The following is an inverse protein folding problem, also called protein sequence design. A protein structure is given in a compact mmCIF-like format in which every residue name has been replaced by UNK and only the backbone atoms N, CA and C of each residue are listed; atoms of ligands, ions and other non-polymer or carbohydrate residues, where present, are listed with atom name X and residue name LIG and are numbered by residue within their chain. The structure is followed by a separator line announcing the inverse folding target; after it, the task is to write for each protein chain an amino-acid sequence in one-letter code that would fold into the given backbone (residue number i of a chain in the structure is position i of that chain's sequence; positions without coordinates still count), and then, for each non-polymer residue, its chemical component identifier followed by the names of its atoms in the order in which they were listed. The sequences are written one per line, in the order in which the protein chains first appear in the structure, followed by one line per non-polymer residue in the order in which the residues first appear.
data_IF_620788073631
#
_entry.id   IF_620788073631
#
_cell.length_a   1.000
_cell.length_b   1.000
_cell.length_c   1.000
_cell.angle_alpha   90.00
_cell.angle_beta   90.00
_cell.angle_gamma   90.00
#
_symmetry.space_group_name_H-M   'P 1'
#
loop_
_entity.id
_entity.type
_entity.pdbx_description
1 polymer ?
#
# COMPACT_ATOMS: atom_id res chain seq x y z
N UNK A 1 -9.98 -4.82 -27.94
CA UNK A 1 -8.19 -5.72 -27.69
C UNK A 1 -8.19 -5.15 -26.11
N UNK A 2 -8.10 -6.33 -25.47
CA UNK A 2 -7.90 -6.23 -23.73
C UNK A 2 -6.51 -5.46 -23.84
N UNK A 3 -5.91 -4.97 -23.05
CA UNK A 3 -4.74 -4.06 -22.84
C UNK A 3 -4.20 -4.93 -22.12
N UNK A 4 -2.99 -5.77 -22.42
CA UNK A 4 -2.28 -6.78 -21.32
C UNK A 4 -1.87 -5.75 -20.52
N UNK A 5 -2.29 -5.88 -19.27
CA UNK A 5 -1.43 -5.10 -18.35
C UNK A 5 0.15 -5.18 -18.10
N UNK A 6 0.85 -4.19 -17.61
CA UNK A 6 1.83 -4.65 -17.60
C UNK A 6 2.47 -4.49 -16.08
N UNK A 7 2.60 -5.65 -16.00
CA UNK A 7 2.80 -5.95 -14.77
C UNK A 7 4.19 -5.54 -14.10
N UNK A 8 5.53 -5.50 -15.07
CA UNK A 8 6.43 -4.63 -14.28
C UNK A 8 6.82 -3.29 -14.60
N UNK A 9 5.52 -2.74 -15.32
CA UNK A 9 5.86 -1.15 -15.20
C UNK A 9 5.13 -0.84 -13.87
N UNK A 10 4.30 -1.96 -13.23
CA UNK A 10 3.40 -1.64 -11.95
C UNK A 10 4.22 -1.94 -10.72
N UNK A 11 4.87 -3.23 -10.66
CA UNK A 11 6.03 -3.59 -9.80
C UNK A 11 6.93 -2.21 -9.57
N UNK A 12 7.49 -1.71 -10.82
CA UNK A 12 8.23 -0.58 -10.47
C UNK A 12 7.99 0.12 -9.94
N UNK A 13 6.65 0.65 -10.22
CA UNK A 13 6.47 2.18 -9.65
C UNK A 13 6.17 1.82 -8.47
N UNK A 14 5.75 0.56 -8.27
CA UNK A 14 5.07 0.34 -6.54
C UNK A 14 6.57 0.29 -5.89
N UNK A 15 7.46 -0.32 -6.27
CA UNK A 15 8.97 -0.73 -5.46
C UNK A 15 9.59 1.32 -5.27
N UNK A 16 9.92 1.57 -6.52
CA UNK A 16 10.94 2.49 -7.15
C UNK A 16 10.28 4.06 -6.86
N UNK A 17 8.94 3.88 -6.39
CA UNK A 17 8.26 5.39 -6.69
C UNK A 17 7.35 5.36 -4.78
N UNK A 18 6.51 4.60 -4.76
CA UNK A 18 6.02 4.32 -3.88
C UNK A 18 6.66 4.32 -2.50
N UNK A 19 7.52 2.45 -2.68
CA UNK A 19 8.04 1.95 -1.58
C UNK A 19 9.50 2.62 -1.48
N UNK A 20 10.23 3.05 -2.25
CA UNK A 20 11.28 3.36 -1.89
C UNK A 20 12.64 2.83 -1.22
N UNK A 21 12.25 1.42 -1.22
CA UNK A 21 13.24 0.75 0.10
C UNK A 21 14.99 1.37 -0.34
N UNK A 22 15.82 2.08 0.83
CA UNK A 22 17.42 1.60 0.78
C UNK A 22 17.89 0.40 0.67
N UNK A 23 18.94 0.52 0.30
CA UNK A 23 19.77 -0.94 0.42
C UNK A 23 19.80 -1.85 1.82
N UNK A 24 19.16 -2.18 2.07
CA UNK A 24 19.52 -3.56 3.17
C UNK A 24 18.07 -3.55 3.98
N UNK A 25 17.30 -2.44 3.67
CA UNK A 25 16.02 -2.31 3.77
C UNK A 25 15.03 -3.56 3.93
N UNK A 26 14.09 -3.81 4.78
CA UNK A 26 13.25 -5.47 5.09
C UNK A 26 12.28 -5.09 4.52
N UNK A 27 11.67 -5.58 3.08
CA UNK A 27 10.37 -5.31 2.62
C UNK A 27 9.27 -6.89 2.32
N UNK A 28 8.51 -6.77 3.21
CA UNK A 28 7.67 -7.72 2.83
C UNK A 28 6.53 -7.76 2.05
N UNK A 29 6.70 -8.49 0.94
CA UNK A 29 5.34 -8.51 0.31
C UNK A 29 4.50 -9.66 0.52
N UNK A 30 3.05 -9.33 0.48
CA UNK A 30 1.79 -10.38 0.92
C UNK A 30 0.91 -10.38 -0.26
N UNK A 31 0.66 -11.67 -0.10
CA UNK A 31 -0.67 -12.41 -1.38
C UNK A 31 -1.05 -13.36 -0.51
N UNK A 32 -2.15 -13.62 -1.31
CA UNK A 32 -3.08 -15.08 -0.59
C UNK A 32 -2.82 -16.04 -2.16
N UNK A 33 -3.54 -17.07 -1.80
CA UNK A 33 -3.68 -18.71 -2.42
C UNK A 33 -4.86 -18.03 -3.65
N UNK A 34 -5.37 -17.06 -3.41
CA UNK A 34 -6.63 -16.78 -4.72
C UNK A 34 -5.90 -15.87 -5.52
N UNK A 35 -4.46 -15.18 -5.75
CA UNK A 35 -4.33 -14.23 -6.51
C UNK A 35 -3.39 -14.91 -7.86
N UNK A 36 -3.63 -14.84 -8.69
CA UNK A 36 -3.23 -15.85 -9.92
C UNK A 36 -2.25 -14.67 -10.87
N UNK A 37 -2.32 -13.41 -10.04
CA UNK A 37 -1.37 -12.53 -10.83
C UNK A 37 0.27 -12.63 -10.91
N UNK A 38 1.04 -11.92 -11.93
CA UNK A 38 2.10 -11.93 -11.67
C UNK A 38 2.85 -11.06 -10.83
N UNK A 39 1.98 -10.46 -10.03
CA UNK A 39 2.26 -9.07 -9.57
C UNK A 39 3.33 -9.06 -8.29
N UNK A 40 2.52 -9.75 -7.13
CA UNK A 40 3.52 -10.12 -6.02
C UNK A 40 4.92 -10.55 -6.46
N UNK A 41 5.55 -11.59 -7.46
CA UNK A 41 6.60 -12.01 -7.67
C UNK A 41 7.52 -10.93 -8.36
N UNK A 42 6.71 -10.30 -9.00
CA UNK A 42 6.81 -9.02 -9.63
C UNK A 42 7.77 -8.23 -8.94
N UNK A 43 6.62 -7.81 -7.66
CA UNK A 43 7.35 -6.83 -6.97
C UNK A 43 8.38 -7.15 -5.92
N UNK A 44 8.44 -8.52 -6.02
CA UNK A 44 9.75 -9.10 -4.93
C UNK A 44 10.91 -9.08 -6.18
N UNK A 45 10.56 -9.36 -7.22
CA UNK A 45 12.11 -8.80 -7.93
C UNK A 45 12.55 -7.30 -7.95
N UNK A 46 11.51 -6.83 -8.18
CA UNK A 46 11.65 -5.38 -7.68
C UNK A 46 12.25 -4.83 -6.76
N UNK A 47 11.78 -5.54 -5.56
CA UNK A 47 12.96 -4.96 -4.76
C UNK A 47 14.35 -5.65 -4.55
N UNK A 48 14.15 -6.68 -4.41
CA UNK A 48 15.78 -7.55 -4.51
C UNK A 48 16.58 -6.43 -5.94
N UNK A 49 15.80 -6.01 -6.86
CA UNK A 49 17.03 -4.89 -7.68
C UNK A 49 17.37 -4.01 -6.96
N UNK A 50 16.50 -3.27 -5.95
CA UNK A 50 16.47 -1.76 -5.34
C UNK A 50 17.38 -2.01 -4.44
N UNK A 51 18.10 -3.58 -3.85
CA UNK A 51 18.80 -3.86 -3.35
C UNK A 51 18.42 -4.37 -2.02
N UNK A 52 16.68 -4.31 -1.80
CA UNK A 52 16.35 -4.63 -0.34
C UNK A 52 16.59 -5.92 -0.09
N UNK A 53 16.42 -6.33 1.17
CA UNK A 53 16.04 -7.49 1.82
C UNK A 53 14.33 -8.04 1.56
N UNK A 54 14.01 -8.53 0.36
CA UNK A 54 12.66 -8.54 -0.22
C UNK A 54 12.85 -9.98 0.35
N UNK A 55 11.34 -10.50 1.05
CA UNK A 55 10.44 -11.31 0.96
C UNK A 55 9.10 -11.77 0.13
N UNK A 56 8.50 -12.37 0.00
CA UNK A 56 6.76 -12.60 -0.28
C UNK A 56 6.13 -13.93 0.42
N UNK A 57 5.70 -13.40 1.29
CA UNK A 57 4.72 -14.54 1.94
C UNK A 57 3.48 -14.71 1.13
N UNK A 58 2.49 -15.99 0.98
CA UNK A 58 1.61 -16.05 0.49
C UNK A 58 0.90 -16.92 1.40
N UNK A 59 -0.10 -16.30 2.36
CA UNK A 59 -1.02 -16.37 2.50
C UNK A 59 -2.65 -17.81 2.50
N UNK A 60 -3.38 -18.33 3.04
CA UNK A 60 -4.50 -19.05 3.17
C UNK A 60 -5.40 -17.59 2.81
N UNK A 61 -6.52 -17.59 1.60
CA UNK A 61 -7.21 -16.73 1.65
C UNK A 61 -8.55 -16.75 2.52
N UNK A 62 -8.47 -15.54 3.10
CA UNK A 62 -9.47 -15.29 4.12
C UNK A 62 -10.18 -14.35 3.37
N UNK A 63 -11.85 -14.41 3.52
CA UNK A 63 -12.22 -13.84 3.00
C UNK A 63 -12.63 -12.40 4.12
N UNK A 64 -12.45 -11.06 3.32
CA UNK A 64 -12.29 -9.62 4.09
C UNK A 64 -13.03 -9.30 4.88
N UNK A 65 -14.54 -10.09 4.90
CA UNK A 65 -15.63 -9.29 6.32
C UNK A 65 -14.98 -10.99 7.60
N UNK A 66 -14.36 -11.24 7.80
CA UNK A 66 -13.53 -12.12 8.78
C UNK A 66 -12.29 -11.08 9.16
N UNK A 67 -11.98 -10.22 9.53
CA UNK A 67 -10.81 -9.80 10.42
C UNK A 67 -10.09 -10.42 11.00
N UNK A 68 -9.19 -10.98 10.50
CA UNK A 68 -8.49 -12.46 10.67
C UNK A 68 -6.72 -11.27 11.33
N UNK A 69 -7.18 -12.04 12.91
CA UNK A 69 -5.63 -11.38 13.15
C UNK A 69 -5.25 -12.71 12.70
N UNK A 70 -3.63 -12.24 12.19
CA UNK A 70 -2.74 -13.02 11.48
C UNK A 70 -1.84 -14.22 12.28
N UNK A 71 -1.94 -15.13 11.98
CA UNK A 71 -0.95 -15.98 12.87
C UNK A 71 0.46 -15.98 13.44
N UNK A 72 0.77 -16.06 14.16
CA UNK A 72 2.24 -15.99 14.28
C UNK A 72 3.41 -15.61 13.36
N UNK A 73 3.31 -16.61 12.38
CA UNK A 73 4.62 -16.17 11.50
C UNK A 73 4.08 -15.30 10.75
N UNK A 74 2.92 -14.84 10.50
CA UNK A 74 2.63 -13.43 9.87
C UNK A 74 2.70 -12.52 10.78
N UNK A 75 2.30 -12.50 11.74
CA UNK A 75 2.64 -11.07 12.70
C UNK A 75 4.15 -11.00 12.95
N UNK A 76 4.83 -12.03 12.98
CA UNK A 76 6.20 -11.84 13.80
C UNK A 76 6.81 -11.15 12.44
N UNK A 77 6.73 -11.44 11.20
CA UNK A 77 7.06 -11.10 9.78
C UNK A 77 7.20 -9.76 9.02
N UNK A 78 5.40 -9.43 9.24
CA UNK A 78 4.63 -8.07 9.76
C UNK A 78 5.84 -7.22 10.70
N UNK A 79 5.88 -7.58 11.91
CA UNK A 79 6.95 -6.96 12.86
C UNK A 79 8.11 -6.50 12.70
N UNK A 80 8.63 -7.51 11.82
CA UNK A 80 10.00 -7.80 11.81
C UNK A 80 10.62 -6.52 10.33
N UNK A 81 9.32 -6.17 9.63
CA UNK A 81 9.77 -5.55 8.20
C UNK A 81 9.72 -4.33 8.41
N UNK A 82 10.28 -3.32 7.88
CA UNK A 82 10.65 -1.72 7.48
C UNK A 82 9.12 -1.45 6.50
N UNK A 83 8.98 -2.05 5.45
CA UNK A 83 8.12 -1.89 4.27
C UNK A 83 7.25 -2.92 4.41
N UNK A 84 5.91 -2.89 3.82
CA UNK A 84 5.32 -3.96 4.23
C UNK A 84 4.04 -3.69 2.75
N UNK A 85 4.02 -4.44 2.02
CA UNK A 85 2.93 -4.65 0.77
C UNK A 85 2.21 -5.77 0.79
N UNK A 86 0.94 -5.23 0.96
CA UNK A 86 0.10 -6.33 0.64
C UNK A 86 -0.96 -6.06 -0.42
N UNK A 87 -1.12 -6.88 -0.90
CA UNK A 87 -2.04 -7.34 -1.98
C UNK A 87 -3.29 -8.04 -1.81
N UNK A 88 -3.68 -8.81 -0.64
CA UNK A 88 -4.99 -8.85 -0.38
C UNK A 88 -5.62 -8.73 0.47
N UNK A 89 -5.28 -7.32 1.01
CA UNK A 89 -5.72 -7.04 2.31
C UNK A 89 -6.19 -7.50 3.68
N UNK A 90 -7.12 -6.83 4.11
CA UNK A 90 -7.36 -7.77 5.15
C UNK A 90 -6.41 -7.85 6.91
N UNK A 91 -5.04 -7.62 6.23
CA UNK A 91 -3.98 -6.90 8.02
C UNK A 91 -3.98 -5.56 7.89
N UNK A 92 -4.42 -4.41 6.91
CA UNK A 92 -4.18 -3.11 7.51
C UNK A 92 -4.72 -2.97 9.12
N UNK A 93 -5.58 -3.52 10.16
CA UNK A 93 -6.36 -3.13 11.21
C UNK A 93 -5.44 -3.78 12.03
N UNK A 94 -4.78 -5.72 11.58
CA UNK A 94 -4.17 -6.40 12.08
C UNK A 94 -3.23 -5.83 13.39
N UNK A 95 -3.05 -6.22 14.51
CA UNK A 95 -2.44 -6.01 15.99
C UNK A 95 -1.21 -5.37 15.79
N UNK A 96 -1.11 -6.27 14.92
CA UNK A 96 0.69 -6.57 14.65
C UNK A 96 1.31 -5.61 13.81
N UNK A 97 0.21 -5.36 12.46
CA UNK A 97 0.73 -3.80 11.58
C UNK A 97 0.86 -2.66 12.17
N UNK A 98 -0.50 -2.35 13.20
CA UNK A 98 -0.65 -1.20 13.71
C UNK A 98 0.67 -1.39 14.93
N UNK A 99 1.28 -2.11 15.29
CA UNK A 99 2.53 -2.18 16.05
C UNK A 99 3.41 -1.89 15.57
N UNK A 100 3.71 -2.37 14.20
CA UNK A 100 4.76 -2.47 13.25
C UNK A 100 4.83 -0.56 12.79
N UNK A 101 3.77 -0.22 12.37
CA UNK A 101 3.61 1.35 11.98
C UNK A 101 3.60 2.05 12.79
N UNK A 102 3.27 1.89 14.62
CA UNK A 102 3.73 2.75 15.46
C UNK A 102 5.33 2.74 16.00
N UNK A 103 6.34 1.31 15.11
CA UNK A 103 7.28 1.55 15.28
C UNK A 103 7.86 2.28 14.03
N UNK A 104 7.26 2.95 13.23
CA UNK A 104 7.57 3.77 12.04
C UNK A 104 7.85 2.44 10.61
N UNK A 105 7.58 1.60 10.78
CA UNK A 105 7.09 0.61 9.42
C UNK A 105 6.03 1.06 8.68
N UNK A 106 6.43 0.88 7.02
CA UNK A 106 5.13 1.91 5.78
C UNK A 106 4.67 0.66 5.58
N UNK A 107 3.18 0.60 5.32
CA UNK A 107 2.24 -0.37 5.07
C UNK A 107 1.91 0.65 3.69
N UNK A 108 2.09 -0.40 2.22
CA UNK A 108 1.02 0.03 1.05
C UNK A 108 -0.03 -1.45 1.04
N UNK A 109 -1.16 -1.33 1.02
CA UNK A 109 -2.29 -2.22 0.92
C UNK A 109 -3.14 -1.29 -0.23
N UNK A 110 -3.32 -2.93 -1.48
CA UNK A 110 -3.55 -2.76 -2.39
C UNK A 110 -4.49 -3.71 -2.56
N UNK A 111 -5.48 -3.77 -3.22
CA UNK A 111 -6.21 -5.12 -3.58
C UNK A 111 -6.20 -5.53 -5.16
N UNK A 112 -5.80 -6.74 -5.31
CA UNK A 112 -5.38 -7.09 -6.71
C UNK A 112 -6.74 -7.81 -7.41
N UNK A 113 -7.73 -7.76 -7.12
CA UNK A 113 -8.91 -8.62 -7.70
C UNK A 113 -9.83 -7.20 -9.21
N UNK A 114 -9.29 -5.66 -8.72
CA UNK A 114 -9.84 -5.10 -8.99
C UNK A 114 -8.83 -3.93 -10.08
N UNK A 115 -7.84 -4.63 -9.59
CA UNK A 115 -6.75 -4.14 -10.56
C UNK A 115 -6.93 -3.56 -11.62
N UNK A 116 -7.42 -4.46 -12.76
CA UNK A 116 -7.09 -4.66 -14.03
C UNK A 116 -7.63 -2.98 -14.98
N UNK A 117 -8.74 -2.28 -14.44
CA UNK A 117 -9.42 -1.02 -14.67
C UNK A 117 -8.32 -0.07 -13.67
N UNK A 118 -8.26 0.12 -12.89
CA UNK A 118 -7.22 1.22 -11.55
C UNK A 118 -5.80 1.36 -11.94
N UNK A 119 -5.02 -0.18 -12.53
CA UNK A 119 -3.61 0.46 -12.75
C UNK A 119 -3.09 0.86 -14.00
N UNK A 120 -4.00 0.48 -15.17
CA UNK A 120 -4.12 0.84 -16.32
C UNK A 120 -4.36 2.46 -16.93
N UNK A 121 -5.46 2.82 -15.93
CA UNK A 121 -5.78 4.20 -16.00
C UNK A 121 -5.20 5.35 -14.90
N UNK A 122 -4.94 4.45 -14.04
CA UNK A 122 -4.32 5.92 -13.04
C UNK A 122 -2.98 6.01 -12.20
N UNK A 123 -2.29 4.67 -11.59
CA UNK A 123 -1.15 4.62 -11.25
C UNK A 123 0.17 4.77 -12.27
N UNK A 124 -0.31 4.53 -13.45
CA UNK A 124 1.05 4.49 -14.44
C UNK A 124 1.24 6.18 -14.72
N UNK A 125 0.38 6.81 -14.65
CA UNK A 125 -0.05 8.04 -15.37
C UNK A 125 0.15 9.10 -14.17
N UNK A 126 0.52 8.90 -12.82
CA UNK A 126 -0.04 10.21 -11.81
C UNK A 126 1.53 10.36 -11.54
N UNK A 127 0.96 11.98 -11.75
CA UNK A 127 2.82 12.62 -11.07
C UNK A 127 2.79 12.67 -9.74
N UNK A 128 3.40 11.32 -8.98
CA UNK A 128 3.52 11.02 -7.59
C UNK A 128 4.69 12.38 -6.89
N UNK A 129 5.52 12.94 -7.63
CA UNK A 129 5.67 14.03 -6.89
C UNK A 129 4.75 15.29 -6.45
N UNK A 130 4.20 15.82 -7.84
CA UNK A 130 3.03 16.97 -7.14
C UNK A 130 2.13 16.42 -6.41
N UNK A 131 1.94 14.95 -6.55
CA UNK A 131 0.36 14.48 -5.32
C UNK A 131 1.36 14.32 -4.25
N UNK A 132 2.73 14.02 -4.28
CA UNK A 132 3.77 14.48 -2.47
C UNK A 132 3.54 15.78 -1.87
N UNK A 133 3.55 16.91 -3.47
CA UNK A 133 3.75 18.35 -2.77
C UNK A 133 2.57 18.81 -2.21
N UNK A 134 1.64 18.22 -2.84
CA UNK A 134 -0.02 18.55 -2.64
C UNK A 134 -0.45 17.93 -1.18
N UNK A 135 -0.18 17.21 -0.87
CA UNK A 135 -0.60 16.37 0.46
C UNK A 135 0.24 17.03 1.38
N UNK A 136 1.78 17.30 1.63
CA UNK A 136 2.57 18.44 2.21
C UNK A 136 1.90 19.50 2.65
N UNK A 137 1.64 20.17 1.70
CA UNK A 137 0.80 21.39 1.84
C UNK A 137 -0.46 21.36 2.30
N UNK A 138 -1.18 20.30 2.11
CA UNK A 138 -2.68 19.91 2.73
C UNK A 138 -2.46 19.84 4.61
N UNK A 139 -1.03 18.77 4.57
CA UNK A 139 -1.02 18.67 6.24
C UNK A 139 -0.30 19.59 7.16
N UNK A 140 0.64 20.66 6.53
CA UNK A 140 0.73 21.51 6.96
C UNK A 140 -0.44 22.92 7.07
N UNK A 141 -1.13 22.77 6.32
CA UNK A 141 -2.17 23.59 6.58
C UNK A 141 -2.72 23.00 7.32
N UNK A 142 -3.67 21.38 7.79
CA UNK A 142 -4.25 21.21 8.52
C UNK A 142 -3.84 21.36 10.02
N UNK A 143 -2.31 20.55 10.19
CA UNK A 143 -1.49 21.17 11.58
C UNK A 143 -1.39 22.14 12.05
N UNK A 144 -2.31 23.50 11.58
CA UNK A 144 -1.90 25.08 11.50
C UNK A 144 -3.50 25.40 11.91
N UNK A 145 -4.48 24.60 11.44
CA UNK A 145 -6.02 24.81 11.42
C UNK A 145 -6.66 24.17 12.73
N UNK A 146 -7.73 25.09 13.28
CA UNK A 146 -8.42 24.63 14.17
C UNK A 146 -9.94 24.18 13.85
N UNK A 147 -10.04 24.75 12.65
CA UNK A 147 -11.67 24.63 12.30
C UNK A 147 -11.73 24.50 10.63
N UNK A 148 -12.47 23.67 10.16
CA UNK A 148 -12.79 23.36 9.40
C UNK A 148 -13.74 23.32 8.45
N UNK A 149 -14.08 23.99 7.63
CA UNK A 149 -15.42 24.09 6.98
C UNK A 149 -15.64 23.66 5.71
N UNK A 150 -16.44 22.35 5.40
CA UNK A 150 -16.60 21.74 3.74
C UNK A 150 -17.54 21.96 3.04
N UNK A 151 -17.62 22.29 2.09
CA UNK A 151 -18.64 23.02 1.01
C UNK A 151 -18.41 22.43 -0.57
N UNK A 152 -19.73 21.92 -1.28
CA UNK A 152 -19.98 21.33 -2.13
C UNK A 152 -21.28 22.30 -2.90
N UNK A 153 -20.99 22.06 -4.40
CA UNK A 153 -21.98 22.30 -5.55
C UNK A 153 -23.34 21.51 -5.28
N UNK A 154 -23.11 20.33 -4.76
CA UNK A 154 -24.08 19.40 -4.15
C UNK A 154 -24.69 19.07 -3.24
N UNK A 155 -24.80 20.20 -2.36
CA UNK A 155 -25.35 20.22 -0.71
C UNK A 155 -24.51 20.25 0.05
N UNK A 156 -23.12 19.73 0.35
CA UNK A 156 -22.55 18.99 1.11
C UNK A 156 -22.17 20.28 2.24
N UNK A 157 -22.81 20.72 3.08
CA UNK A 157 -21.95 21.77 4.13
C UNK A 157 -21.52 21.14 5.47
N UNK A 158 -20.44 21.13 5.64
CA UNK A 158 -19.66 19.92 7.46
C UNK A 158 -18.76 21.26 8.02
N UNK A 159 -19.19 21.60 9.15
CA UNK A 159 -18.30 21.80 10.13
C UNK A 159 -17.88 21.07 10.89
N UNK A 160 -16.75 21.44 11.44
CA UNK A 160 -15.98 19.92 12.51
C UNK A 160 -14.82 20.81 13.30
N UNK A 161 -14.50 20.49 14.38
CA UNK A 161 -12.77 21.27 14.79
C UNK A 161 -11.99 20.20 14.67
N UNK A 162 -10.79 20.05 14.56
CA UNK A 162 -9.48 19.69 14.24
C UNK A 162 -8.89 19.45 15.55
#
# INVERSE_FOLDING_TARGET
MTNKIDWQAFADATIDILVKPAIGDTVLIITDTEDQTELPVTCLKAALRAGADAQLLVKHHIDRKALSTPGPVLSDAILASKFIVDFCGGIVRAPATIEARSRGSRLLSTYVNDIEDYVNRALLNIDYEAMIRNADLVAKLWDNTNYCHVTSPQGTDINFKL
#
